data_IF_272118412831
#
_entry.id   IF_272118412831
#
_cell.length_a   1.000
_cell.length_b   1.000
_cell.length_c   1.000
_cell.angle_alpha   90.00
_cell.angle_beta   90.00
_cell.angle_gamma   90.00
#
_symmetry.space_group_name_H-M   'P 1'
#
loop_
_entity.id
_entity.type
_entity.pdbx_description
1 polymer ?
#
# COMPACT_ATOMS: atom_id res chain seq x y z
N UNK A 1 53.83 3.22 26.89
CA UNK A 1 53.52 4.69 27.37
C UNK A 1 52.51 4.79 25.88
N UNK A 2 51.50 5.27 26.26
CA UNK A 2 50.35 5.98 26.86
C UNK A 2 49.49 5.49 26.93
N UNK A 3 48.80 5.55 28.50
CA UNK A 3 47.27 4.26 28.75
C UNK A 3 46.66 5.70 28.87
N UNK A 4 45.77 5.95 28.74
CA UNK A 4 44.82 7.44 28.47
C UNK A 4 43.76 6.62 29.29
N UNK A 5 43.52 6.59 30.69
CA UNK A 5 42.41 6.51 31.36
C UNK A 5 41.63 7.65 31.12
N UNK A 6 40.72 7.60 30.71
CA UNK A 6 38.76 8.34 31.00
C UNK A 6 38.26 8.17 32.11
N UNK A 7 38.83 9.05 33.33
CA UNK A 7 37.70 8.91 34.57
C UNK A 7 36.35 8.80 34.25
N UNK A 8 35.44 8.10 33.96
CA UNK A 8 33.58 7.93 34.47
C UNK A 8 33.53 8.65 35.76
N UNK A 9 32.80 9.65 36.21
CA UNK A 9 31.84 10.50 36.92
C UNK A 9 31.01 9.69 37.11
N UNK A 10 30.52 9.24 38.29
CA UNK A 10 29.12 8.98 38.98
C UNK A 10 28.04 9.68 38.58
N UNK A 11 26.92 9.37 37.76
CA UNK A 11 25.96 10.38 37.42
C UNK A 11 25.12 9.67 38.69
N UNK A 12 24.69 9.98 39.39
CA UNK A 12 23.46 10.37 40.59
C UNK A 12 22.30 10.93 39.60
N UNK A 13 21.49 10.09 39.19
CA UNK A 13 20.03 10.61 38.53
C UNK A 13 19.25 10.15 39.64
N UNK A 14 18.68 10.54 40.75
CA UNK A 14 17.52 10.35 41.47
C UNK A 14 16.39 11.49 40.57
N UNK A 15 16.07 10.75 39.75
CA UNK A 15 14.64 11.42 38.97
C UNK A 15 13.71 11.22 39.45
N UNK A 16 13.01 12.04 40.78
CA UNK A 16 11.71 11.73 41.31
C UNK A 16 10.82 12.27 39.78
N UNK A 17 10.31 10.91 39.85
CA UNK A 17 9.06 11.61 38.83
C UNK A 17 7.86 11.83 39.42
N UNK A 18 7.03 13.52 39.05
CA UNK A 18 5.98 13.80 39.46
C UNK A 18 5.11 13.47 38.64
N UNK A 19 4.23 12.23 38.91
CA UNK A 19 3.18 11.54 37.91
C UNK A 19 2.43 10.79 38.87
N UNK A 20 2.43 11.13 40.41
CA UNK A 20 1.64 10.55 41.11
C UNK A 20 0.03 11.21 41.67
N UNK A 21 0.08 12.70 40.99
CA UNK A 21 -0.91 13.93 41.82
C UNK A 21 -2.23 14.58 40.87
N UNK A 22 -2.30 13.28 39.78
CA UNK A 22 -3.43 13.60 39.15
C UNK A 22 -5.01 12.89 39.41
N UNK A 23 -4.57 12.35 40.96
CA UNK A 23 -6.36 11.51 40.96
C UNK A 23 -6.82 12.60 41.97
N UNK A 24 -6.59 13.61 42.20
CA UNK A 24 -7.42 13.94 43.59
C UNK A 24 -8.19 15.13 43.51
N UNK A 25 -8.47 15.66 42.41
CA UNK A 25 -9.18 16.96 42.17
C UNK A 25 -10.07 17.26 41.56
N UNK A 26 -11.10 16.16 41.78
CA UNK A 26 -12.63 16.05 41.02
C UNK A 26 -13.78 15.79 42.00
N UNK A 27 -13.37 17.47 42.93
CA UNK A 27 -14.70 17.79 44.04
C UNK A 27 -15.17 18.69 42.86
N UNK A 28 -16.41 18.49 43.00
CA UNK A 28 -17.65 19.45 43.24
C UNK A 28 -17.98 20.34 41.89
N UNK A 29 -18.35 19.79 40.76
CA UNK A 29 -18.98 21.26 40.22
C UNK A 29 -20.59 20.74 40.21
N UNK A 30 -21.24 22.23 40.75
CA UNK A 30 -22.67 22.11 40.94
C UNK A 30 -23.51 21.65 39.55
N UNK A 31 -23.97 20.83 39.41
CA UNK A 31 -25.19 20.42 38.42
C UNK A 31 -26.31 21.75 38.64
N UNK A 32 -26.19 22.78 37.60
CA UNK A 32 -27.35 23.62 37.52
C UNK A 32 -28.47 22.88 36.98
N UNK A 33 -30.01 22.53 36.87
CA UNK A 33 -30.72 21.82 36.28
C UNK A 33 -31.68 22.50 35.30
N UNK A 34 -31.03 23.12 34.34
CA UNK A 34 -31.85 23.56 32.60
C UNK A 34 -31.60 24.10 31.58
N UNK A 35 -31.75 22.89 30.74
CA UNK A 35 -31.97 23.10 29.78
C UNK A 35 -31.79 22.02 28.38
N UNK A 36 -32.28 20.85 28.60
CA UNK A 36 -31.90 19.47 28.08
C UNK A 36 -32.56 19.58 26.87
N UNK A 37 -32.93 20.51 26.01
CA UNK A 37 -33.97 20.42 24.33
C UNK A 37 -33.02 21.27 23.67
N UNK A 38 -32.17 22.26 23.71
CA UNK A 38 -31.31 22.83 22.46
C UNK A 38 -30.00 22.03 22.25
N UNK A 39 -29.40 21.60 22.96
CA UNK A 39 -28.25 21.37 23.07
C UNK A 39 -28.32 20.30 21.67
N UNK A 40 -29.32 19.10 22.53
CA UNK A 40 -29.26 17.80 21.09
C UNK A 40 -29.93 18.21 19.59
N UNK A 41 -30.55 19.39 19.70
CA UNK A 41 -30.70 19.51 18.05
C UNK A 41 -29.68 20.08 17.53
N UNK A 42 -28.96 21.07 18.48
CA UNK A 42 -27.59 21.24 17.38
C UNK A 42 -26.27 20.30 17.36
N UNK A 43 -26.34 19.36 18.50
CA UNK A 43 -25.56 17.78 18.26
C UNK A 43 -25.91 17.14 17.13
N UNK A 44 -27.46 17.25 16.91
CA UNK A 44 -27.83 16.02 15.44
C UNK A 44 -27.49 16.98 13.95
N UNK A 45 -27.52 18.24 13.94
CA UNK A 45 -27.61 19.09 12.81
C UNK A 45 -26.33 19.11 12.87
N UNK A 46 -25.25 18.90 13.76
CA UNK A 46 -23.59 18.56 13.57
C UNK A 46 -23.50 17.39 13.11
N UNK A 47 -23.97 16.45 13.67
CA UNK A 47 -23.85 14.69 12.95
C UNK A 47 -24.27 14.82 11.82
N UNK A 48 -25.28 15.64 11.33
CA UNK A 48 -26.03 15.44 9.66
C UNK A 48 -25.13 15.95 9.47
N UNK A 49 -24.30 17.10 9.43
CA UNK A 49 -23.65 17.90 8.74
C UNK A 49 -22.22 16.78 8.48
N UNK A 50 -21.63 16.45 9.41
CA UNK A 50 -20.47 15.95 9.29
C UNK A 50 -20.12 14.59 8.70
N UNK A 51 -21.81 13.86 8.49
CA UNK A 51 -21.98 12.72 7.87
C UNK A 51 -21.94 13.10 6.16
N UNK A 52 -22.85 14.02 6.13
CA UNK A 52 -22.81 14.90 4.24
C UNK A 52 -20.81 14.69 4.02
N UNK A 53 -20.76 15.52 4.99
CA UNK A 53 -19.18 16.01 4.66
C UNK A 53 -18.13 14.82 4.19
N UNK A 54 -18.43 13.95 5.18
CA UNK A 54 -17.57 12.42 5.25
C UNK A 54 -18.04 11.54 3.68
N UNK A 55 -19.28 11.68 3.76
CA UNK A 55 -19.68 11.14 2.32
C UNK A 55 -19.28 11.28 1.08
N UNK A 56 -19.35 13.24 0.88
CA UNK A 56 -18.83 13.51 -0.13
C UNK A 56 -16.98 13.34 -0.34
N UNK A 57 -16.38 13.56 0.46
CA UNK A 57 -14.79 13.20 0.50
C UNK A 57 -14.71 11.45 0.04
N UNK A 58 -15.20 10.55 0.73
CA UNK A 58 -15.14 8.83 0.14
C UNK A 58 -15.49 9.16 -1.56
N UNK A 59 -16.94 9.48 -1.82
CA UNK A 59 -17.08 9.12 -3.05
C UNK A 59 -16.19 10.32 -4.29
N UNK A 60 -15.41 11.78 -3.47
CA UNK A 60 -14.31 12.11 -4.27
C UNK A 60 -13.33 10.71 -4.44
N UNK A 61 -12.73 10.52 -3.47
CA UNK A 61 -11.69 9.48 -3.56
C UNK A 61 -12.05 8.34 -4.45
N UNK A 62 -13.01 7.81 -4.33
CA UNK A 62 -13.37 6.80 -5.51
C UNK A 62 -14.08 6.96 -6.69
N UNK A 63 -13.83 7.95 -7.07
CA UNK A 63 -14.18 8.82 -8.65
C UNK A 63 -12.91 9.33 -8.91
N UNK A 64 -12.06 10.40 -8.06
CA UNK A 64 -10.24 10.07 -8.31
C UNK A 64 -9.47 9.12 -8.81
N UNK A 65 -10.10 7.64 -8.24
CA UNK A 65 -9.12 6.07 -8.74
C UNK A 65 -9.98 5.52 -9.59
N UNK A 66 -11.07 5.70 -9.92
CA UNK A 66 -12.09 5.51 -10.91
C UNK A 66 -11.37 6.52 -11.93
N UNK A 67 -11.37 7.65 -11.91
CA UNK A 67 -10.80 8.71 -13.27
C UNK A 67 -9.15 8.15 -13.71
N UNK A 68 -8.26 7.66 -12.34
CA UNK A 68 -6.83 7.35 -12.46
C UNK A 68 -6.61 6.07 -13.45
N UNK A 69 -7.80 5.00 -13.42
CA UNK A 69 -8.36 4.09 -13.66
C UNK A 69 -8.35 4.16 -15.27
N UNK A 70 -8.96 4.96 -15.40
CA UNK A 70 -9.75 5.16 -16.45
C UNK A 70 -8.45 5.99 -17.26
N UNK A 71 -7.85 7.13 -16.94
CA UNK A 71 -6.77 7.69 -17.65
C UNK A 71 -5.75 6.37 -17.99
N UNK A 72 -5.32 5.71 -16.70
CA UNK A 72 -4.42 4.50 -17.42
C UNK A 72 -4.90 3.49 -18.44
N UNK A 73 -6.15 3.32 -18.49
CA UNK A 73 -6.66 2.58 -19.46
C UNK A 73 -6.59 3.26 -20.88
N UNK A 74 -7.32 4.93 -20.78
CA UNK A 74 -6.58 5.59 -22.52
C UNK A 74 -5.44 6.15 -22.60
N UNK A 75 -4.51 5.83 -21.60
CA UNK A 75 -2.87 5.78 -22.42
C UNK A 75 -2.25 4.53 -22.62
N UNK A 76 -2.97 3.42 -22.25
CA UNK A 76 -2.59 2.09 -22.73
C UNK A 76 -3.11 1.88 -24.35
N UNK A 77 -4.50 2.23 -24.40
CA UNK A 77 -5.36 2.44 -25.90
C UNK A 77 -4.37 3.36 -26.51
N UNK A 78 -4.23 4.43 -26.30
CA UNK A 78 -3.51 5.29 -26.84
C UNK A 78 -1.78 4.75 -27.43
N UNK A 79 -1.22 4.29 -26.37
CA UNK A 79 0.41 3.70 -26.65
C UNK A 79 -0.05 2.98 -27.71
N UNK A 80 -0.91 1.50 -27.89
CA UNK A 80 -1.13 0.22 -28.52
C UNK A 80 -1.42 1.03 -30.11
N UNK A 81 -2.31 1.86 -29.82
CA UNK A 81 -2.73 2.91 -31.25
C UNK A 81 -1.70 3.19 -32.32
N UNK A 82 -0.24 4.01 -31.51
CA UNK A 82 0.98 4.13 -32.15
C UNK A 82 1.72 3.14 -32.36
N UNK A 83 1.57 2.42 -32.16
CA UNK A 83 2.35 0.88 -32.70
C UNK A 83 1.55 0.40 -33.80
N UNK A 84 0.49 0.85 -34.13
CA UNK A 84 -0.35 0.20 -35.52
C UNK A 84 -0.22 1.03 -36.72
N UNK A 85 0.88 1.94 -36.92
CA UNK A 85 0.74 2.59 -38.27
C UNK A 85 1.63 2.05 -39.33
N UNK A 86 2.82 0.49 -38.99
CA UNK A 86 3.64 0.41 -40.08
C UNK A 86 2.67 -1.14 -40.63
N UNK A 87 1.73 -1.69 -40.84
CA UNK A 87 1.39 -2.96 -41.03
C UNK A 87 0.37 -2.39 -41.89
N UNK A 88 -0.20 -1.24 -41.91
CA UNK A 88 -1.71 -0.77 -42.55
C UNK A 88 -0.87 -0.03 -44.15
N UNK A 89 0.06 -0.02 -44.36
CA UNK A 89 0.29 0.73 -45.56
C UNK A 89 0.82 0.04 -46.70
N UNK A 90 0.76 -1.43 -46.42
CA UNK A 90 1.37 -2.55 -47.46
C UNK A 90 -0.04 -2.73 -47.83
N UNK A 91 -1.15 -3.32 -47.08
CA UNK A 91 -2.47 -4.25 -47.61
C UNK A 91 -3.69 -3.20 -48.32
N UNK A 92 -2.97 -1.79 -48.62
CA UNK A 92 -4.53 -1.78 -49.55
C UNK A 92 -4.23 -2.29 -51.42
N UNK A 93 -3.30 -2.82 -51.45
CA UNK A 93 -3.39 -3.77 -52.64
C UNK A 93 -3.87 -5.05 -52.33
N UNK A 94 -5.49 -5.30 -53.16
CA UNK A 94 -5.80 -6.73 -52.95
C UNK A 94 -6.78 -7.24 -51.63
N UNK A 95 -7.97 -7.18 -52.11
CA UNK A 95 -9.20 -7.95 -51.74
C UNK A 95 -10.53 -7.86 -51.73
N UNK A 96 -11.56 -7.80 -53.02
CA UNK A 96 -12.90 -7.35 -52.77
C UNK A 96 -13.55 -8.67 -52.04
N UNK A 97 -13.85 -8.74 -50.84
CA UNK A 97 -14.65 -10.21 -50.19
C UNK A 97 -14.71 -9.92 -48.43
N UNK A 98 -15.64 -8.92 -47.85
CA UNK A 98 -16.29 -8.45 -47.01
C UNK A 98 -16.53 -9.80 -46.00
N UNK A 99 -15.47 -9.88 -44.76
CA UNK A 99 -16.01 -10.18 -43.71
C UNK A 99 -15.63 -8.63 -42.87
N UNK A 100 -17.01 -8.24 -42.05
CA UNK A 100 -16.92 -7.34 -41.47
C UNK A 100 -15.60 -7.70 -40.47
N UNK A 101 -14.40 -7.47 -40.05
CA UNK A 101 -13.46 -7.33 -39.31
C UNK A 101 -14.02 -7.03 -37.91
N UNK A 102 -14.30 -7.48 -36.84
CA UNK A 102 -14.58 -6.72 -35.47
C UNK A 102 -13.66 -5.85 -35.58
N UNK A 103 -14.07 -4.26 -35.32
CA UNK A 103 -12.68 -3.62 -34.65
C UNK A 103 -11.57 -4.15 -34.00
N UNK A 104 -10.34 -4.11 -34.48
CA UNK A 104 -9.23 -4.40 -33.17
C UNK A 104 -9.13 -3.61 -32.37
N UNK A 105 -9.78 -2.34 -31.87
CA UNK A 105 -9.87 -1.92 -30.72
C UNK A 105 -10.17 -2.59 -29.55
N UNK A 106 -11.44 -3.61 -30.10
CA UNK A 106 -11.86 -4.64 -28.68
C UNK A 106 -11.42 -5.98 -28.28
N UNK A 107 -9.58 -5.97 -28.92
CA UNK A 107 -9.20 -6.92 -28.84
C UNK A 107 -8.27 -6.63 -27.43
N UNK A 108 -7.98 -5.42 -27.39
CA UNK A 108 -7.27 -4.83 -26.09
C UNK A 108 -8.27 -4.19 -25.40
N UNK A 109 -9.53 -4.42 -25.26
CA UNK A 109 -10.33 -3.96 -24.35
C UNK A 109 -10.52 -5.44 -23.47
N UNK A 110 -10.49 -6.84 -24.12
CA UNK A 110 -10.35 -7.73 -23.72
C UNK A 110 -9.61 -7.94 -22.84
N UNK A 111 -8.27 -7.38 -23.32
CA UNK A 111 -6.99 -8.00 -22.34
C UNK A 111 -6.97 -6.82 -21.44
N UNK A 112 -7.34 -5.87 -21.68
CA UNK A 112 -7.48 -4.89 -19.96
C UNK A 112 -8.36 -5.53 -19.26
N UNK A 113 -9.75 -6.12 -19.39
CA UNK A 113 -10.87 -6.56 -18.91
C UNK A 113 -10.25 -6.70 -17.46
N UNK A 114 -9.53 -7.93 -17.51
CA UNK A 114 -9.04 -8.85 -16.26
C UNK A 114 -8.73 -7.85 -15.40
N UNK A 115 -8.02 -6.81 -15.54
CA UNK A 115 -7.10 -5.82 -14.71
C UNK A 115 -8.11 -4.65 -14.07
N UNK A 116 -9.19 -4.14 -14.99
CA UNK A 116 -10.16 -3.44 -14.96
C UNK A 116 -11.22 -3.82 -13.62
N UNK A 117 -11.88 -5.26 -14.04
CA UNK A 117 -12.53 -6.46 -13.09
C UNK A 117 -12.04 -6.31 -12.11
N UNK A 118 -10.61 -6.24 -11.79
CA UNK A 118 -9.79 -6.85 -10.15
C UNK A 118 -9.88 -5.81 -9.81
N UNK A 119 -9.51 -4.86 -10.24
CA UNK A 119 -9.64 -3.00 -9.89
C UNK A 119 -10.93 -2.70 -9.30
N UNK A 120 -12.09 -2.95 -9.82
CA UNK A 120 -13.37 -2.66 -9.72
C UNK A 120 -13.47 -3.45 -8.30
N UNK A 121 -13.48 -5.10 -8.59
CA UNK A 121 -13.75 -5.52 -7.28
C UNK A 121 -12.94 -5.41 -6.39
N UNK A 122 -11.78 -4.77 -6.39
CA UNK A 122 -10.95 -4.58 -4.90
C UNK A 122 -11.54 -3.06 -4.28
N UNK A 123 -11.83 -2.49 -5.21
CA UNK A 123 -12.81 -1.41 -4.94
C UNK A 123 -13.91 -1.58 -4.40
N UNK A 124 -15.02 -2.52 -5.00
CA UNK A 124 -15.90 -2.65 -4.04
C UNK A 124 -15.87 -3.39 -3.30
N UNK A 125 -15.17 -4.34 -3.19
CA UNK A 125 -14.79 -5.04 -1.48
C UNK A 125 -14.10 -4.08 -0.55
N UNK A 126 -13.36 -3.00 -0.93
CA UNK A 126 -13.17 -1.51 -0.06
C UNK A 126 -13.86 -1.14 0.42
N UNK A 127 -15.30 -0.57 -0.72
CA UNK A 127 -16.44 -0.23 -0.48
C UNK A 127 -17.21 -1.08 0.65
N UNK A 128 -17.67 -2.23 0.32
CA UNK A 128 -18.62 -3.27 1.06
C UNK A 128 -17.88 -3.02 2.45
N UNK A 129 -16.45 -3.25 2.78
CA UNK A 129 -16.25 -3.62 3.83
C UNK A 129 -16.67 -2.30 4.63
N UNK A 130 -16.33 -0.52 4.17
CA UNK A 130 -16.87 0.26 4.72
C UNK A 130 -18.34 0.98 5.32
N UNK A 131 -19.25 0.17 3.77
CA UNK A 131 -20.30 0.09 4.21
C UNK A 131 -21.40 -0.81 5.62
N UNK A 132 -20.12 -1.86 5.54
CA UNK A 132 -20.85 -3.08 6.49
C UNK A 132 -20.16 -3.03 7.70
N UNK A 133 -19.17 -1.57 8.06
CA UNK A 133 -18.73 -1.46 9.10
C UNK A 133 -18.17 -2.93 9.85
N UNK A 134 -17.46 -3.75 9.41
CA UNK A 134 -17.20 -5.16 9.75
C UNK A 134 -16.12 -5.36 11.08
N UNK A 135 -15.83 -4.41 11.54
CA UNK A 135 -15.26 -4.66 13.14
C UNK A 135 -16.41 -3.98 13.78
N UNK A 136 -17.32 -4.54 14.70
CA UNK A 136 -17.89 -4.45 15.82
C UNK A 136 -17.58 -5.91 16.70
N UNK A 137 -16.28 -6.10 16.91
CA UNK A 137 -15.46 -6.34 18.02
C UNK A 137 -16.35 -5.49 18.75
N UNK A 138 -16.53 -6.30 20.15
CA UNK A 138 -17.42 -6.38 21.48
C UNK A 138 -16.87 -5.32 21.90
N UNK A 139 -16.70 -3.75 21.71
CA UNK A 139 -16.09 -2.83 22.43
C UNK A 139 -17.12 -3.00 23.68
N UNK A 140 -16.61 -2.69 24.86
CA UNK A 140 -17.23 -2.72 26.35
C UNK A 140 -18.06 -1.47 26.09
N UNK A 141 -19.33 -1.75 26.48
CA UNK A 141 -20.46 -0.32 26.39
C UNK A 141 -20.01 0.68 27.18
N UNK A 142 -19.05 0.32 28.39
CA UNK A 142 -18.60 1.89 28.44
C UNK A 142 -18.03 2.58 27.79
N UNK A 143 -17.02 2.12 26.69
CA UNK A 143 -16.46 3.00 25.38
C UNK A 143 -17.08 2.97 24.42
N UNK A 144 -18.27 2.52 24.38
CA UNK A 144 -18.71 2.77 22.90
C UNK A 144 -19.31 4.03 22.38
N UNK A 145 -19.31 4.98 23.25
CA UNK A 145 -19.75 6.61 22.99
C UNK A 145 -18.27 7.12 22.19
N UNK A 146 -17.14 6.86 22.89
CA UNK A 146 -15.75 7.30 22.34
C UNK A 146 -15.36 6.45 20.78
N UNK A 147 -16.00 5.15 20.87
CA UNK A 147 -15.10 4.57 19.96
C UNK A 147 -16.56 4.79 18.73
N UNK A 148 -17.49 5.36 18.89
CA UNK A 148 -18.67 5.58 18.31
C UNK A 148 -17.47 7.30 16.96
N UNK A 149 -17.32 8.38 18.39
CA UNK A 149 -16.68 8.87 17.77
C UNK A 149 -15.37 8.83 17.29
N UNK A 150 -14.99 8.23 17.37
CA UNK A 150 -13.20 7.92 17.02
C UNK A 150 -13.93 6.98 15.33
N UNK A 151 -14.63 5.92 15.48
CA UNK A 151 -15.12 6.04 14.03
C UNK A 151 -15.51 6.60 13.07
N UNK A 152 -16.58 7.69 13.15
CA UNK A 152 -16.96 8.96 12.97
C UNK A 152 -16.24 10.15 12.39
N UNK A 153 -14.28 9.96 13.07
CA UNK A 153 -13.39 10.88 12.61
C UNK A 153 -12.79 9.68 11.63
N UNK A 154 -13.08 8.44 11.30
CA UNK A 154 -11.79 7.79 10.52
C UNK A 154 -12.89 7.76 8.72
N UNK A 155 -12.66 8.70 8.15
CA UNK A 155 -13.05 8.79 7.11
C UNK A 155 -12.02 8.03 6.14
N UNK A 156 -12.28 7.24 5.36
CA UNK A 156 -11.59 6.27 4.56
C UNK A 156 -10.61 7.20 3.59
N UNK A 157 -9.64 7.04 2.87
CA UNK A 157 -8.29 7.57 2.35
C UNK A 157 -8.32 8.95 2.80
N UNK A 158 -8.79 9.44 4.20
CA UNK A 158 -8.06 10.28 5.16
C UNK A 158 -7.23 10.00 5.77
N UNK A 159 -7.54 8.59 6.72
CA UNK A 159 -5.94 7.65 7.83
C UNK A 159 -4.88 7.30 6.68
N UNK A 160 -3.54 7.35 7.23
CA UNK A 160 -2.64 6.38 6.20
C UNK A 160 -2.88 5.00 6.28
N UNK A 161 -3.61 4.64 7.39
CA UNK A 161 -4.09 3.16 7.84
C UNK A 161 -5.21 2.54 6.65
N UNK A 162 -6.15 3.60 6.04
CA UNK A 162 -7.02 2.92 5.15
C UNK A 162 -6.18 3.53 3.54
N UNK A 163 -5.31 3.77 3.55
CA UNK A 163 -4.35 4.35 2.38
C UNK A 163 -3.44 2.75 2.01
N UNK A 164 -2.63 2.36 3.18
CA UNK A 164 -2.21 1.73 3.39
C UNK A 164 -2.12 0.42 3.05
N UNK A 165 -3.77 0.15 3.39
CA UNK A 165 -4.28 -1.56 3.42
C UNK A 165 -4.99 -1.75 2.23
N UNK A 166 -5.38 -0.35 1.62
CA UNK A 166 -5.76 -0.34 0.25
C UNK A 166 -4.71 -0.59 -0.85
N UNK A 167 -3.33 0.08 -0.61
CA UNK A 167 -2.43 0.07 -1.52
C UNK A 167 -2.16 -1.80 -1.82
N UNK A 168 -2.52 -2.06 0.17
CA UNK A 168 -2.25 -3.81 -0.16
C UNK A 168 -3.40 -4.31 -0.87
N UNK A 169 -4.28 -3.97 -1.14
CA UNK A 169 -5.33 -4.73 -1.75
C UNK A 169 -5.05 -4.59 -3.51
N UNK A 170 -4.46 -3.20 -3.53
CA UNK A 170 -4.31 -2.82 -5.05
C UNK A 170 -3.33 -3.52 -5.72
N UNK A 171 -2.17 -4.06 -4.52
CA UNK A 171 -1.15 -4.69 -5.01
C UNK A 171 -1.14 -6.29 -5.88
N UNK A 172 -2.20 -6.59 -5.03
CA UNK A 172 -3.12 -8.04 -5.59
C UNK A 172 -3.29 -8.04 -7.05
N UNK A 173 -4.38 -7.48 -7.54
CA UNK A 173 -4.57 -7.37 -8.85
C UNK A 173 -3.33 -7.05 -10.06
N UNK A 174 -2.57 -6.04 -9.99
CA UNK A 174 -1.47 -5.73 -10.60
C UNK A 174 -0.80 -7.12 -10.88
N UNK A 175 -0.14 -7.59 -9.42
CA UNK A 175 0.62 -9.00 -9.52
C UNK A 175 0.03 -10.01 -10.34
N UNK A 176 -1.04 -9.92 -9.71
CA UNK A 176 -1.99 -11.34 -10.53
C UNK A 176 -1.94 -11.09 -12.23
N UNK A 177 -2.29 -10.17 -12.32
CA UNK A 177 -2.12 -9.37 -14.04
C UNK A 177 -0.70 -9.23 -14.20
N UNK A 178 0.40 -9.28 -13.76
CA UNK A 178 1.57 -9.62 -14.53
C UNK A 178 1.93 -10.60 -14.04
N UNK A 179 1.73 -11.75 -13.26
CA UNK A 179 1.86 -13.44 -13.05
C UNK A 179 1.19 -14.13 -14.54
N UNK A 180 -0.26 -13.17 -14.47
CA UNK A 180 -1.14 -14.14 -15.79
C UNK A 180 -0.05 -13.57 -17.14
N UNK A 181 0.47 -12.55 -17.39
CA UNK A 181 1.23 -12.50 -18.45
C UNK A 181 2.67 -12.69 -17.99
N UNK A 182 3.46 -13.38 -16.99
CA UNK A 182 4.64 -13.47 -17.04
C UNK A 182 4.98 -14.88 -18.00
N UNK A 183 4.86 -15.34 -18.67
CA UNK A 183 5.29 -16.18 -20.21
C UNK A 183 5.63 -15.31 -21.43
N UNK A 184 5.19 -13.81 -21.84
CA UNK A 184 5.67 -12.73 -22.08
C UNK A 184 6.38 -12.20 -21.44
N UNK A 185 6.98 -12.29 -20.32
CA UNK A 185 8.13 -11.47 -19.39
C UNK A 185 8.67 -10.71 -20.42
N UNK A 186 9.21 -11.01 -21.25
CA UNK A 186 10.41 -9.93 -22.02
C UNK A 186 9.44 -8.41 -22.11
N UNK A 187 8.10 -8.52 -22.27
CA UNK A 187 7.05 -7.48 -22.85
C UNK A 187 6.62 -6.88 -20.87
N UNK A 188 6.80 -7.38 -19.73
CA UNK A 188 6.43 -7.44 -19.01
C UNK A 188 7.09 -6.06 -18.28
N UNK A 189 6.84 -4.69 -17.83
CA UNK A 189 7.28 -3.77 -16.91
C UNK A 189 8.34 -3.86 -15.81
N UNK A 190 7.34 -5.18 -15.25
CA UNK A 190 8.25 -5.70 -13.70
C UNK A 190 9.10 -6.21 -14.01
N UNK A 191 9.33 -7.05 -15.26
CA UNK A 191 10.61 -7.86 -15.24
C UNK A 191 11.60 -7.81 -14.50
N UNK A 192 12.72 -7.85 -14.38
CA UNK A 192 14.00 -8.25 -13.40
C UNK A 192 14.20 -7.51 -11.89
N UNK A 193 15.11 -6.87 -11.98
CA UNK A 193 15.44 -6.11 -10.60
C UNK A 193 13.95 -5.56 -10.44
N UNK A 194 12.88 -4.53 -10.35
CA UNK A 194 11.74 -4.40 -10.11
C UNK A 194 10.54 -5.51 -9.34
N UNK A 195 10.73 -6.69 -10.08
CA UNK A 195 9.73 -7.72 -9.29
C UNK A 195 11.19 -8.07 -8.21
N UNK A 196 12.33 -8.48 -8.01
CA UNK A 196 12.93 -8.77 -7.57
C UNK A 196 13.38 -7.67 -6.07
N UNK A 197 13.17 -6.89 -6.30
CA UNK A 197 13.32 -5.32 -5.09
C UNK A 197 11.94 -5.52 -4.52
N UNK A 198 10.54 -5.64 -5.12
CA UNK A 198 9.13 -5.69 -4.60
C UNK A 198 8.95 -7.21 -3.79
N UNK A 199 9.56 -8.15 -4.58
CA UNK A 199 9.82 -9.91 -3.62
C UNK A 199 10.26 -9.31 -2.43
N UNK A 200 11.46 -8.78 -2.21
CA UNK A 200 12.38 -8.46 -1.30
C UNK A 200 11.68 -7.41 0.03
N UNK A 201 10.42 -6.42 -0.98
CA UNK A 201 10.01 -5.70 0.24
C UNK A 201 8.53 -6.59 0.75
N UNK A 202 8.02 -7.18 -0.56
CA UNK A 202 6.88 -8.14 0.54
C UNK A 202 7.55 -9.28 1.55
N UNK A 203 8.61 -9.72 1.25
CA UNK A 203 9.01 -10.46 2.64
C UNK A 203 9.24 -9.81 3.76
N UNK A 204 9.74 -8.48 3.76
CA UNK A 204 10.10 -7.47 4.72
C UNK A 204 9.10 -7.00 5.15
N UNK A 205 7.93 -6.59 4.49
CA UNK A 205 6.75 -6.64 5.09
C UNK A 205 5.99 -7.56 5.73
N UNK A 206 5.78 -8.74 5.19
CA UNK A 206 5.09 -9.95 5.53
C UNK A 206 5.71 -10.41 7.12
N UNK A 207 6.99 -10.55 7.02
CA UNK A 207 8.03 -10.46 8.06
C UNK A 207 7.66 -9.78 9.47
N UNK A 208 7.60 -8.20 9.27
CA UNK A 208 7.11 -7.21 9.66
C UNK A 208 6.01 -7.39 10.59
N UNK A 209 5.20 -7.88 9.76
CA UNK A 209 3.52 -8.08 10.03
C UNK A 209 3.68 -9.51 11.19
N UNK A 210 4.03 -10.36 11.07
CA UNK A 210 4.69 -11.71 11.24
C UNK A 210 5.04 -11.51 12.88
N UNK A 211 6.22 -11.00 12.77
CA UNK A 211 7.05 -10.01 14.35
C UNK A 211 6.19 -9.02 15.15
N UNK A 212 5.97 -8.33 14.56
CA UNK A 212 5.49 -6.98 15.31
C UNK A 212 3.81 -8.00 16.12
N UNK A 213 4.38 -6.82 17.44
CA UNK A 213 2.71 -7.12 18.08
C UNK A 213 2.13 -6.18 17.91
N UNK A 214 0.70 -6.86 17.89
CA UNK A 214 -0.73 -6.22 16.98
C UNK A 214 -0.60 -4.81 17.32
N UNK A 215 -0.52 -3.92 18.16
CA UNK A 215 -0.45 -2.63 18.78
C UNK A 215 0.52 -1.59 18.04
N UNK A 216 1.51 -2.06 17.36
CA UNK A 216 2.34 -1.37 17.00
C UNK A 216 2.56 -1.13 15.38
N UNK A 217 3.01 -2.01 14.31
CA UNK A 217 2.94 -1.92 12.92
C UNK A 217 1.91 -2.74 12.11
N UNK A 218 0.64 -3.56 12.98
CA UNK A 218 -0.36 -3.83 12.21
C UNK A 218 -1.56 -3.00 12.18
N UNK A 219 -2.14 -2.60 10.58
CA UNK A 219 -3.58 -1.14 10.42
C UNK A 219 -4.40 -1.75 11.35
N UNK A 220 -4.82 -0.55 11.62
CA UNK A 220 -5.77 -0.46 12.43
C UNK A 220 -7.21 -0.24 11.28
N UNK A 221 -8.37 -0.57 11.92
CA UNK A 221 -9.37 0.29 11.51
C UNK A 221 -9.89 -0.62 10.51
N UNK A 222 -10.87 -0.24 8.86
CA UNK A 222 -11.54 -1.64 8.57
C UNK A 222 -11.36 -2.22 7.64
N UNK A 223 -10.17 -1.87 6.72
CA UNK A 223 -8.57 -2.54 5.94
C UNK A 223 -7.64 -3.05 6.85
N UNK A 224 -8.15 -2.92 7.63
CA UNK A 224 -6.76 -3.24 8.75
C UNK A 224 -6.64 -4.97 9.51
N UNK A 225 -5.97 -4.95 10.45
CA UNK A 225 -5.77 -6.85 11.05
C UNK A 225 -5.58 -7.80 10.27
N UNK A 226 -6.07 -9.06 10.08
CA UNK A 226 -5.78 -9.96 8.95
C UNK A 226 -6.13 -9.99 7.73
N UNK A 227 -6.78 -9.18 7.37
CA UNK A 227 -7.37 -8.43 6.00
C UNK A 227 -5.63 -8.13 5.39
N UNK A 228 -4.76 -7.21 6.00
CA UNK A 228 -3.60 -6.73 5.34
C UNK A 228 -2.57 -7.57 5.33
N UNK A 229 -2.48 -8.60 6.29
CA UNK A 229 -1.95 -10.18 6.81
C UNK A 229 -2.10 -11.01 5.04
N UNK A 230 -3.40 -11.03 4.67
CA UNK A 230 -3.69 -12.08 3.74
C UNK A 230 -3.25 -11.04 2.92
N UNK A 231 -3.87 -10.01 2.39
CA UNK A 231 -3.16 -9.30 0.98
C UNK A 231 -2.08 -9.40 0.74
N UNK A 232 -1.13 -8.93 1.70
CA UNK A 232 0.45 -8.77 1.44
C UNK A 232 1.51 -10.73 1.30
N UNK A 233 0.50 -11.32 1.97
CA UNK A 233 0.76 -12.69 1.54
C UNK A 233 0.27 -13.79 0.55
N UNK A 234 -1.01 -12.81 -0.13
CA UNK A 234 -1.10 -13.13 -1.59
C UNK A 234 -0.01 -12.80 -2.75
N UNK A 235 -0.11 -11.35 -1.73
CA UNK A 235 0.90 -10.63 -2.72
C UNK A 235 2.54 -11.41 -3.05
N UNK A 236 2.85 -11.59 -1.87
CA UNK A 236 4.01 -12.38 -1.90
C UNK A 236 4.12 -13.84 -2.31
N UNK A 237 2.97 -14.24 -2.54
CA UNK A 237 2.92 -15.83 -3.65
C UNK A 237 2.90 -14.99 -4.78
N UNK A 238 2.33 -14.01 -5.65
CA UNK A 238 2.20 -14.02 -7.04
C UNK A 238 3.69 -13.02 -7.49
N UNK A 239 4.46 -12.68 -6.30
CA UNK A 239 5.87 -12.03 -6.82
C UNK A 239 6.78 -13.49 -6.29
N UNK A 240 6.82 -14.40 -5.83
CA UNK A 240 7.45 -15.29 -5.25
C UNK A 240 7.04 -16.06 -7.10
N UNK A 241 6.49 -16.42 -7.51
CA UNK A 241 5.65 -17.00 -8.33
C UNK A 241 6.44 -16.17 -9.97
N UNK A 242 6.42 -14.85 -9.70
CA UNK A 242 7.20 -14.00 -11.12
C UNK A 242 8.54 -14.32 -10.89
N UNK A 243 9.12 -13.80 -9.71
CA UNK A 243 10.76 -13.94 -9.23
C UNK A 243 10.90 -15.22 -10.34
N UNK A 244 10.14 -16.70 -9.40
CA UNK A 244 10.80 -18.06 -9.90
C UNK A 244 11.17 -17.87 -11.88
N UNK A 245 10.07 -17.08 -12.45
CA UNK A 245 10.28 -17.28 -13.81
C UNK A 245 11.01 -16.94 -14.18
N UNK A 246 11.26 -15.40 -13.73
CA UNK A 246 12.38 -14.88 -14.07
C UNK A 246 13.91 -15.13 -13.97
N UNK A 247 14.21 -16.32 -12.75
CA UNK A 247 15.35 -16.91 -12.29
C UNK A 247 15.47 -17.71 -13.47
N UNK A 248 14.50 -18.84 -13.86
CA UNK A 248 15.02 -19.62 -14.97
C UNK A 248 15.47 -19.02 -16.12
N UNK A 249 15.18 -18.08 -16.61
CA UNK A 249 15.58 -17.26 -17.46
C UNK A 249 16.82 -17.14 -17.07
N UNK A 250 17.29 -15.98 -16.09
CA UNK A 250 18.59 -15.61 -15.57
C UNK A 250 19.83 -16.99 -15.41
N UNK A 251 19.06 -18.30 -15.49
CA UNK A 251 20.27 -19.45 -15.08
C UNK A 251 20.72 -19.93 -16.47
N UNK A 252 20.14 -19.65 -17.50
CA UNK A 252 20.93 -19.29 -19.05
C UNK A 252 21.75 -18.50 -19.74
N UNK A 253 21.94 -17.02 -18.67
CA UNK A 253 23.15 -16.60 -18.97
C UNK A 253 24.15 -16.74 -18.09
N UNK A 254 25.07 -16.88 -18.37
CA UNK A 254 26.54 -17.24 -17.96
C UNK A 254 26.79 -16.09 -16.59
N UNK A 255 25.74 -14.68 -16.44
CA UNK A 255 26.18 -13.82 -15.46
C UNK A 255 25.83 -13.67 -14.54
N UNK A 256 26.21 -13.99 -13.46
CA UNK A 256 25.54 -13.75 -11.85
C UNK A 256 25.03 -12.34 -11.60
N UNK A 257 25.37 -11.39 -12.50
CA UNK A 257 25.59 -10.12 -12.49
C UNK A 257 24.34 -9.51 -11.50
N UNK A 258 23.20 -9.26 -11.88
CA UNK A 258 22.06 -9.46 -11.58
C UNK A 258 21.43 -9.97 -10.26
N UNK A 259 21.86 -11.22 -9.67
CA UNK A 259 21.99 -11.86 -8.49
C UNK A 259 22.50 -10.72 -7.99
N UNK A 260 24.08 -10.40 -8.13
CA UNK A 260 24.87 -9.71 -7.29
C UNK A 260 24.33 -8.30 -7.29
N UNK A 261 24.05 -7.58 -8.10
CA UNK A 261 23.57 -6.34 -7.75
C UNK A 261 22.19 -6.41 -6.90
N UNK A 262 21.44 -7.34 -6.66
CA UNK A 262 20.46 -7.04 -5.85
C UNK A 262 20.75 -7.45 -4.19
N UNK A 263 22.26 -8.16 -4.34
CA UNK A 263 22.53 -8.53 -3.01
C UNK A 263 23.34 -6.88 -2.57
N UNK A 264 23.85 -6.43 -3.31
CA UNK A 264 24.71 -5.33 -2.69
C UNK A 264 23.46 -4.27 -2.54
N UNK A 265 22.79 -4.07 -3.41
CA UNK A 265 21.38 -3.74 -3.15
C UNK A 265 21.24 -3.57 -1.51
N UNK A 266 20.16 -4.78 -1.45
CA UNK A 266 20.05 -5.21 -0.17
C UNK A 266 20.65 -4.85 1.44
N UNK A 267 22.67 -5.34 1.12
CA UNK A 267 22.87 -4.72 1.90
C UNK A 267 23.42 -2.91 2.30
N UNK A 268 23.07 -2.48 1.23
CA UNK A 268 23.06 -0.83 1.02
C UNK A 268 21.73 -0.50 2.17
N UNK A 269 20.95 -1.04 1.42
CA UNK A 269 19.78 0.07 1.56
C UNK A 269 19.57 -0.61 3.49
N UNK A 270 19.71 -1.87 3.34
CA UNK A 270 19.48 -2.45 4.84
C UNK A 270 20.54 -1.76 5.98
N UNK A 271 21.93 -0.77 5.77
CA UNK A 271 22.46 -0.21 6.46
C UNK A 271 22.03 1.00 6.25
N UNK A 272 21.24 1.57 5.16
CA UNK A 272 20.75 2.96 5.33
C UNK A 272 19.12 2.81 6.32
N UNK A 273 18.64 1.94 5.90
CA UNK A 273 17.86 1.52 6.97
C UNK A 273 18.08 1.53 8.38
N UNK A 274 18.99 1.04 8.87
CA UNK A 274 19.44 0.86 10.14
C UNK A 274 20.00 2.01 10.47
N UNK A 275 20.19 2.95 9.82
CA UNK A 275 20.67 4.33 10.26
C UNK A 275 20.11 5.71 10.09
N UNK A 276 18.89 5.07 9.30
CA UNK A 276 18.01 6.01 9.45
C UNK A 276 16.36 5.59 9.81
N UNK A 277 16.27 5.03 10.71
CA UNK A 277 15.36 4.13 11.16
C UNK A 277 14.17 5.36 11.96
N UNK A 278 13.37 5.05 11.80
CA UNK A 278 11.43 5.78 12.21
C UNK A 278 12.12 5.00 13.95
N UNK A 279 11.79 5.77 14.62
CA UNK A 279 11.64 5.22 16.09
C UNK A 279 10.30 5.58 16.48
N UNK A 280 9.44 4.70 16.14
CA UNK A 280 7.95 4.51 16.16
C UNK A 280 7.24 3.23 17.19
N UNK A 281 8.58 2.08 17.17
CA UNK A 281 8.38 0.75 18.00
C UNK A 281 9.25 1.12 19.33
N UNK A 282 8.62 0.42 20.42
CA UNK A 282 9.05 0.27 21.46
C UNK A 282 10.55 0.25 21.75
N UNK A 283 11.40 0.94 23.27
CA UNK A 283 12.75 0.44 23.45
C UNK A 283 12.96 -1.04 23.72
N UNK A 284 13.49 -1.62 22.83
CA UNK A 284 13.70 -3.20 22.60
C UNK A 284 13.52 -3.43 21.18
N UNK A 285 12.28 -2.92 21.06
CA UNK A 285 11.69 -3.67 19.70
C UNK A 285 11.96 -2.54 18.27
N UNK A 286 13.67 -2.44 18.18
CA UNK A 286 14.07 -1.34 17.29
C UNK A 286 14.07 -2.10 15.73
N UNK A 287 14.26 -3.20 16.14
CA UNK A 287 14.56 -3.73 14.82
C UNK A 287 13.47 -4.02 14.06
N UNK A 288 12.07 -3.88 14.80
CA UNK A 288 10.70 -3.69 13.48
C UNK A 288 11.27 -1.88 13.07
N UNK A 289 11.60 -1.04 13.20
CA UNK A 289 11.38 0.16 13.13
C UNK A 289 12.62 0.33 11.41
N UNK A 290 13.70 -1.15 11.41
CA UNK A 290 14.47 -1.39 10.89
C UNK A 290 13.50 -1.82 9.80
N UNK A 291 12.98 -2.95 9.60
CA UNK A 291 12.16 -3.59 8.92
C UNK A 291 10.91 -2.46 8.25
N UNK A 292 11.01 -1.77 8.55
CA UNK A 292 9.74 -0.87 8.16
C UNK A 292 10.37 0.32 7.47
N UNK A 293 11.15 0.39 7.53
CA UNK A 293 11.93 1.41 6.94
C UNK A 293 12.75 0.82 5.53
N UNK A 294 13.15 -0.62 5.70
CA UNK A 294 14.04 -1.02 4.76
C UNK A 294 12.64 -1.53 3.57
N UNK A 295 11.54 -1.37 4.27
CA UNK A 295 10.28 -2.29 3.42
C UNK A 295 10.03 -1.36 2.13
N UNK A 296 10.55 0.34 2.41
CA UNK A 296 9.90 1.56 1.96
C UNK A 296 10.93 1.69 0.72
N UNK A 297 12.32 1.35 0.81
CA UNK A 297 13.62 1.58 0.17
C UNK A 297 13.91 0.85 -0.78
N UNK A 298 13.26 -0.78 -0.56
CA UNK A 298 13.15 -1.33 -1.32
C UNK A 298 12.01 -1.28 -2.85
N UNK A 299 10.74 -0.50 -1.82
CA UNK A 299 9.84 -0.07 -2.99
C UNK A 299 10.02 1.18 -3.70
N UNK A 300 11.09 1.81 -3.04
CA UNK A 300 11.89 2.80 -4.15
C UNK A 300 12.60 2.18 -4.94
N UNK A 301 13.68 1.37 -4.60
CA UNK A 301 14.50 0.80 -5.07
C UNK A 301 14.19 0.16 -6.39
N UNK A 302 12.66 -0.59 -6.38
CA UNK A 302 11.88 -1.23 -7.37
C UNK A 302 11.78 -0.14 -8.44
N UNK A 303 10.59 1.05 -8.05
CA UNK A 303 10.63 2.17 -9.31
C UNK A 303 11.45 2.55 -9.51
N UNK A 304 13.04 2.52 -9.11
CA UNK A 304 13.47 2.94 -9.82
C UNK A 304 14.46 2.64 -10.63
N UNK A 305 14.53 1.28 -10.28
CA UNK A 305 14.54 -0.21 -11.29
C UNK A 305 13.50 -0.01 -12.25
N UNK A 306 12.37 0.12 -12.11
CA UNK A 306 11.26 0.31 -13.03
C UNK A 306 11.35 1.02 -14.17
N UNK A 307 11.44 2.73 -13.75
CA UNK A 307 12.01 3.73 -14.38
C UNK A 307 12.86 3.91 -15.13
N UNK A 308 14.23 3.35 -14.79
CA UNK A 308 16.04 2.90 -15.52
C UNK A 308 14.87 2.10 -16.59
N UNK A 309 14.50 0.70 -16.41
CA UNK A 309 14.32 0.40 -17.52
C UNK A 309 13.09 0.85 -18.91
N UNK A 310 11.95 1.78 -18.41
CA UNK A 310 11.29 2.52 -19.35
C UNK A 310 12.19 3.34 -19.80
N UNK A 311 13.15 4.39 -19.61
CA UNK A 311 13.69 4.96 -19.83
C UNK A 311 14.69 4.46 -21.09
N UNK A 312 15.22 3.63 -20.85
CA UNK A 312 16.26 2.57 -21.59
C UNK A 312 15.43 1.97 -23.05
N UNK A 313 14.09 1.45 -22.71
CA UNK A 313 13.23 1.20 -23.94
C UNK A 313 12.44 2.36 -24.76
N UNK A 314 12.82 3.44 -23.62
CA UNK A 314 12.22 4.78 -24.70
C UNK A 314 13.62 5.31 -26.03
N UNK A 315 15.03 4.93 -25.31
CA UNK A 315 15.78 5.34 -26.17
C UNK A 315 16.08 4.49 -27.49
N UNK A 316 15.66 3.19 -27.12
CA UNK A 316 16.06 2.45 -28.35
C UNK A 316 14.91 2.41 -29.40
#
# INVERSE_FOLDING_TARGET
>A
SVVRRRAQAPRDRTHVSPLSDYRTTLHSVPRSPAAPRTMAFLDALSLAGYSAAAQHSTLMSLVLLAAAAGAWALERCQAARRAAPEVAGGLLAASPGGAVALPKDLSMLRRLLPELCAVLLCLSVAGALLICRANDQAVPTEDEEVWRQIRNEWPLLVTADSLVGLQAMLRVPLFASAALRAKEASASPLAGLPTAFLLLAALVQVTLLATSPKDVYHLDGPLGGNIDIAMEGSALALLAYLAAVQLRQWGQSPRCAPALAVLLSLLALGHVAWTNRMALADPGDEHLDVLFSLRHLLELAAALAFLGRALHSAMD
#
